data_IF_296440569604
#
_entry.id   IF_296440569604
#
_cell.length_a   1.000
_cell.length_b   1.000
_cell.length_c   1.000
_cell.angle_alpha   90.00
_cell.angle_beta   90.00
_cell.angle_gamma   90.00
#
_symmetry.space_group_name_H-M   'P 1'
#
loop_
_entity.id
_entity.type
_entity.pdbx_description
1 polymer ?
#
# COMPACT_ATOMS: atom_id res chain seq x y z
N UNK A 1 -43.07 -38.04 15.64
CA UNK A 1 -41.66 -37.34 15.03
C UNK A 1 -41.40 -36.50 15.79
N UNK A 2 -40.09 -36.24 16.14
CA UNK A 2 -39.90 -34.64 16.68
C UNK A 2 -39.02 -34.07 15.36
N UNK A 3 -39.21 -32.75 15.91
CA UNK A 3 -39.17 -31.56 14.79
C UNK A 3 -37.84 -31.63 14.59
N UNK A 4 -36.75 -31.88 14.97
CA UNK A 4 -35.64 -32.00 14.90
C UNK A 4 -34.96 -32.77 13.41
N UNK A 5 -35.05 -34.42 13.81
CA UNK A 5 -35.06 -35.41 12.92
C UNK A 5 -35.63 -34.87 11.44
N UNK A 6 -37.09 -34.32 11.42
CA UNK A 6 -37.33 -34.00 10.19
C UNK A 6 -37.07 -32.45 9.26
N UNK A 7 -36.04 -31.67 10.53
CA UNK A 7 -35.19 -30.74 9.49
C UNK A 7 -34.38 -31.60 8.98
N UNK A 8 -33.85 -32.33 10.11
CA UNK A 8 -32.46 -32.96 9.52
C UNK A 8 -32.60 -33.65 8.03
N UNK A 9 -33.98 -34.24 7.68
CA UNK A 9 -34.46 -35.28 6.87
C UNK A 9 -34.44 -34.41 5.70
N UNK A 10 -35.22 -32.79 5.91
CA UNK A 10 -35.12 -31.86 4.58
C UNK A 10 -33.73 -31.30 4.48
N UNK A 11 -32.82 -30.91 5.38
CA UNK A 11 -31.16 -30.35 5.04
C UNK A 11 -30.75 -31.72 4.30
N UNK A 12 -31.11 -32.60 3.97
CA UNK A 12 -30.38 -34.00 3.70
C UNK A 12 -31.01 -33.90 2.29
N UNK A 13 -32.37 -34.13 2.22
CA UNK A 13 -33.23 -34.04 0.88
C UNK A 13 -32.77 -32.64 -0.11
N UNK A 14 -32.80 -31.62 0.41
CA UNK A 14 -31.95 -30.49 -0.10
C UNK A 14 -30.58 -30.49 -0.22
N UNK A 15 -29.87 -31.06 -0.40
CA UNK A 15 -28.50 -31.49 -0.79
C UNK A 15 -27.49 -30.36 -0.32
N UNK A 16 -28.09 -29.37 1.20
CA UNK A 16 -27.60 -28.45 1.79
C UNK A 16 -26.39 -29.04 2.54
N UNK A 17 -25.02 -29.49 2.12
CA UNK A 17 -23.87 -29.17 2.55
C UNK A 17 -24.44 -28.74 4.14
N UNK A 18 -24.24 -29.28 4.71
CA UNK A 18 -24.06 -28.56 6.45
C UNK A 18 -23.05 -29.03 7.09
N UNK A 19 -21.91 -30.02 6.10
CA UNK A 19 -20.50 -29.37 6.24
C UNK A 19 -20.08 -28.53 5.79
N UNK A 20 -19.94 -27.41 6.07
CA UNK A 20 -19.59 -26.22 5.92
C UNK A 20 -17.50 -26.47 5.30
N UNK A 21 -17.66 -26.89 4.16
CA UNK A 21 -16.62 -27.65 3.58
C UNK A 21 -15.84 -26.08 3.64
N UNK A 22 -14.05 -26.83 3.64
CA UNK A 22 -13.13 -25.35 4.11
C UNK A 22 -13.46 -24.41 2.72
N UNK A 23 -13.84 -23.35 2.58
CA UNK A 23 -13.98 -22.68 1.56
C UNK A 23 -12.84 -22.01 1.65
N UNK A 24 -12.42 -22.40 0.02
CA UNK A 24 -11.06 -22.13 -0.08
C UNK A 24 -10.80 -20.58 -0.23
N UNK A 25 -10.21 -19.64 0.22
CA UNK A 25 -10.14 -17.97 0.01
C UNK A 25 -8.05 -17.66 -0.10
N UNK A 26 -8.25 -17.11 -1.53
CA UNK A 26 -7.25 -16.33 -1.52
C UNK A 26 -6.99 -15.56 -0.25
N UNK A 27 -6.08 -15.58 0.63
CA UNK A 27 -5.65 -13.77 0.97
C UNK A 27 -5.44 -13.16 0.07
N UNK A 28 -6.60 -12.09 0.87
CA UNK A 28 -6.45 -10.48 0.03
C UNK A 28 -5.12 -10.07 0.77
N UNK A 29 -3.95 -9.49 0.71
CA UNK A 29 -2.94 -8.56 0.76
C UNK A 29 -2.29 -9.35 1.12
N UNK A 30 -1.28 -10.64 0.62
CA UNK A 30 -0.55 -11.16 0.52
C UNK A 30 1.14 -9.88 -0.10
N UNK A 31 1.56 -9.29 0.69
CA UNK A 31 2.33 -8.03 0.46
C UNK A 31 3.76 -8.73 0.92
N UNK A 32 4.58 -9.40 0.17
CA UNK A 32 6.28 -9.49 0.45
C UNK A 32 6.93 -8.49 1.07
N UNK A 33 6.57 -7.30 1.62
CA UNK A 33 6.62 -6.23 2.33
C UNK A 33 7.14 -6.22 3.72
N UNK A 34 8.27 -6.58 4.48
CA UNK A 34 8.28 -6.76 6.07
C UNK A 34 8.76 -5.06 6.23
N UNK A 35 7.55 -5.28 7.01
CA UNK A 35 7.39 -3.49 7.93
C UNK A 35 8.31 -3.75 8.97
N UNK A 36 8.99 -2.79 8.80
CA UNK A 36 9.86 -2.62 10.18
C UNK A 36 9.32 -1.22 11.05
N UNK A 37 8.97 0.05 10.68
CA UNK A 37 9.42 0.75 11.38
C UNK A 37 7.80 1.65 10.74
N UNK A 38 6.79 1.93 11.64
CA UNK A 38 5.66 2.67 10.89
C UNK A 38 5.07 2.90 9.56
N UNK A 39 4.94 1.19 9.59
CA UNK A 39 4.20 1.00 8.32
C UNK A 39 5.24 0.88 6.81
N UNK A 40 6.51 1.27 7.14
CA UNK A 40 7.32 1.07 6.03
C UNK A 40 8.17 -0.11 6.15
N UNK A 41 9.03 -0.64 5.19
CA UNK A 41 10.00 -1.37 5.40
C UNK A 41 10.87 -0.82 5.21
N UNK A 42 12.52 -1.51 5.46
CA UNK A 42 13.69 -1.46 6.34
C UNK A 42 14.34 -0.39 5.27
N UNK A 43 13.95 -0.59 3.70
CA UNK A 43 14.40 0.47 2.99
C UNK A 43 14.10 1.45 2.68
N UNK A 44 12.57 1.72 3.36
CA UNK A 44 11.68 2.61 3.08
C UNK A 44 11.85 4.05 4.03
N UNK A 45 12.04 2.91 4.96
CA UNK A 45 13.06 3.73 6.43
C UNK A 45 14.15 4.29 6.57
N UNK A 46 15.28 3.95 5.88
CA UNK A 46 16.69 4.12 5.47
C UNK A 46 16.17 5.49 4.52
N UNK A 47 15.52 5.74 3.64
CA UNK A 47 15.03 6.39 3.11
C UNK A 47 14.28 7.83 3.46
N UNK A 48 13.49 7.90 4.63
CA UNK A 48 13.16 8.69 5.74
C UNK A 48 13.80 9.01 6.07
N UNK A 49 14.36 8.75 7.49
CA UNK A 49 15.48 8.85 8.08
C UNK A 49 16.80 9.68 7.41
N UNK A 50 17.15 9.69 5.98
CA UNK A 50 17.91 9.78 5.32
C UNK A 50 17.57 11.05 4.73
N UNK A 51 15.91 11.40 4.06
CA UNK A 51 15.31 12.40 3.49
C UNK A 51 15.61 13.50 4.56
N UNK A 52 15.29 13.19 6.15
CA UNK A 52 15.12 14.05 7.62
C UNK A 52 16.51 14.79 7.36
N UNK A 53 17.93 14.02 7.47
CA UNK A 53 18.84 14.00 8.11
C UNK A 53 19.29 15.31 6.98
N UNK A 54 19.16 14.70 5.37
CA UNK A 54 19.74 15.74 4.50
C UNK A 54 19.08 16.79 4.48
N UNK A 55 17.75 17.03 4.82
CA UNK A 55 17.08 18.31 4.94
C UNK A 55 17.93 19.37 5.92
N UNK A 56 17.99 18.52 7.46
CA UNK A 56 18.60 18.85 8.49
C UNK A 56 19.73 19.56 8.13
N UNK A 57 20.90 18.81 7.45
CA UNK A 57 21.72 19.16 6.82
C UNK A 57 22.20 20.24 6.56
N UNK A 58 21.57 20.63 5.02
CA UNK A 58 21.04 21.29 4.24
C UNK A 58 20.58 22.84 5.03
N UNK A 59 19.66 22.90 5.38
CA UNK A 59 18.79 23.82 6.14
C UNK A 59 20.09 24.25 7.10
N UNK A 60 20.89 23.84 7.87
CA UNK A 60 22.28 24.13 8.88
C UNK A 60 23.35 24.87 8.04
N UNK A 61 23.53 24.71 6.80
CA UNK A 61 24.38 24.91 6.06
C UNK A 61 24.19 25.88 5.29
N UNK A 62 22.40 26.38 5.05
CA UNK A 62 22.37 27.69 4.45
C UNK A 62 21.81 28.92 5.51
N UNK A 63 21.59 28.49 6.59
CA UNK A 63 21.53 29.35 7.66
C UNK A 63 22.42 29.70 8.58
N UNK A 64 23.05 28.75 8.79
CA UNK A 64 24.37 28.97 9.67
C UNK A 64 24.65 29.74 10.85
N UNK A 65 23.56 29.34 11.80
CA UNK A 65 22.63 30.89 12.28
C UNK A 65 23.79 29.73 14.02
N UNK A 66 24.28 30.32 15.04
CA UNK A 66 24.74 29.66 15.89
C UNK A 66 23.67 29.83 17.54
N UNK A 67 22.70 30.75 16.85
CA UNK A 67 21.50 30.83 17.78
C UNK A 67 20.68 29.58 18.37
N UNK A 68 20.28 29.51 19.30
CA UNK A 68 19.05 28.35 19.79
C UNK A 68 18.14 28.24 18.90
N UNK A 69 17.49 29.37 19.08
CA UNK A 69 16.21 29.69 17.84
C UNK A 69 16.22 28.98 16.75
N UNK A 70 16.53 29.05 15.76
CA UNK A 70 17.17 28.20 14.75
C UNK A 70 17.12 26.49 14.66
N UNK A 71 17.28 26.41 15.95
CA UNK A 71 17.15 24.58 15.91
C UNK A 71 15.45 24.47 16.28
N UNK A 72 14.91 24.85 16.59
CA UNK A 72 14.21 24.81 16.18
C UNK A 72 12.95 24.58 14.73
N UNK A 73 13.73 25.05 14.21
CA UNK A 73 13.17 25.19 12.41
C UNK A 73 13.90 24.25 12.19
N UNK A 74 14.97 23.80 12.45
CA UNK A 74 15.63 22.55 11.87
C UNK A 74 14.97 21.30 12.31
N UNK A 75 14.76 21.50 13.15
CA UNK A 75 13.54 20.21 13.79
C UNK A 75 12.26 20.00 12.99
N UNK A 76 11.49 21.62 12.44
CA UNK A 76 10.28 21.30 12.10
C UNK A 76 10.53 20.69 10.47
N UNK A 77 12.00 21.52 9.81
CA UNK A 77 11.95 20.63 8.42
C UNK A 77 12.11 19.32 8.38
N UNK A 78 13.25 18.89 9.19
CA UNK A 78 13.24 17.50 9.60
C UNK A 78 12.53 16.40 9.66
N UNK A 79 11.01 17.24 10.18
CA UNK A 79 10.07 16.05 10.67
C UNK A 79 8.79 16.32 9.23
N UNK A 80 8.98 17.73 8.99
CA UNK A 80 8.42 17.64 7.36
C UNK A 80 8.49 16.95 6.47
N UNK A 81 9.89 16.58 6.46
CA UNK A 81 11.09 15.75 5.81
C UNK A 81 10.44 14.75 5.76
N UNK A 82 10.58 13.80 7.04
CA UNK A 82 10.13 12.86 7.03
C UNK A 82 8.72 12.58 7.00
N UNK A 83 7.85 13.25 7.52
CA UNK A 83 6.33 13.06 7.15
C UNK A 83 6.00 13.01 6.08
N UNK A 84 6.86 13.70 5.42
CA UNK A 84 6.59 13.98 3.64
C UNK A 84 7.02 12.49 2.51
N UNK A 85 7.89 11.88 2.86
CA UNK A 85 8.37 11.01 2.63
C UNK A 85 7.99 9.25 3.24
N UNK A 86 7.25 9.53 4.99
CA UNK A 86 6.59 8.64 5.62
C UNK A 86 5.38 8.45 4.43
N UNK A 87 4.68 9.48 4.21
CA UNK A 87 3.31 9.27 3.78
C UNK A 87 3.31 9.12 2.09
N UNK A 88 4.30 9.44 1.56
CA UNK A 88 4.72 9.49 0.52
C UNK A 88 4.39 7.56 -0.04
N UNK A 89 4.90 6.89 1.31
CA UNK A 89 4.93 5.09 1.27
C UNK A 89 3.74 4.16 1.96
N UNK A 90 3.20 5.31 2.76
CA UNK A 90 2.19 4.78 3.45
C UNK A 90 0.67 4.87 3.39
N UNK A 91 0.22 6.30 2.32
CA UNK A 91 -0.84 6.87 1.95
C UNK A 91 -1.06 5.98 0.75
N UNK A 92 -2.12 4.94 1.18
CA UNK A 92 -3.19 3.79 0.12
C UNK A 92 -3.96 5.03 -1.21
N UNK A 93 -3.98 5.09 -1.86
CA UNK A 93 -4.42 6.46 -3.34
C UNK A 93 -6.23 5.69 -3.50
N UNK A 94 -6.25 4.22 -3.56
CA UNK A 94 -7.52 3.29 -3.71
C UNK A 94 -7.67 2.72 -2.42
N UNK A 95 -9.34 2.67 -2.02
CA UNK A 95 -9.81 2.42 -0.78
C UNK A 95 -9.45 0.88 -1.10
N UNK A 96 -10.30 0.41 -1.90
CA UNK A 96 -10.58 -1.11 -2.40
C UNK A 96 -9.03 -2.02 -2.41
N UNK A 97 -8.02 -1.35 -2.45
CA UNK A 97 -6.86 -1.65 -2.15
C UNK A 97 -5.80 -1.52 -1.39
N UNK A 98 -6.05 -2.08 -0.13
CA UNK A 98 -5.15 -1.39 0.86
C UNK A 98 -3.43 -2.25 1.29
N UNK A 99 -3.43 -2.89 -0.42
CA UNK A 99 -1.75 -3.63 -0.61
C UNK A 99 -0.80 -2.13 -1.42
N UNK A 100 -2.02 -1.66 -2.19
CA UNK A 100 -1.09 -0.57 -3.07
C UNK A 100 -1.20 0.75 -2.38
N UNK A 101 0.30 1.35 -2.26
CA UNK A 101 0.83 2.51 -2.10
C UNK A 101 0.98 3.52 -3.09
N UNK A 102 1.11 4.76 -2.56
CA UNK A 102 1.43 5.81 -3.71
C UNK A 102 2.54 5.47 -4.91
N UNK A 103 3.23 5.12 -4.11
CA UNK A 103 4.77 4.75 -4.76
C UNK A 103 4.80 3.71 -5.97
N UNK A 104 3.58 2.57 -5.79
CA UNK A 104 3.65 1.67 -6.35
C UNK A 104 2.60 1.61 -7.99
N UNK A 105 1.55 2.91 -7.41
CA UNK A 105 0.69 3.37 -8.34
C UNK A 105 1.24 4.49 -9.38
N UNK A 106 2.39 4.70 -8.82
CA UNK A 106 3.26 5.75 -9.50
C UNK A 106 3.97 5.32 -10.77
N UNK A 107 4.81 4.23 -10.03
CA UNK A 107 5.65 3.41 -10.70
C UNK A 107 4.85 2.36 -11.84
N UNK A 108 3.15 1.69 -11.32
CA UNK A 108 2.70 1.04 -12.28
C UNK A 108 2.33 2.15 -13.20
N UNK A 109 1.64 3.16 -13.42
CA UNK A 109 1.19 4.27 -14.09
C UNK A 109 2.33 4.72 -15.34
N UNK A 110 3.68 4.88 -14.61
CA UNK A 110 5.22 5.12 -15.55
C UNK A 110 5.44 4.00 -16.58
N UNK A 111 5.28 2.63 -15.46
CA UNK A 111 5.09 1.60 -16.72
C UNK A 111 4.29 1.45 -17.33
N UNK A 112 3.19 1.57 -17.75
CA UNK A 112 1.70 1.82 -18.24
C UNK A 112 2.58 2.71 -19.34
N UNK A 113 2.70 3.85 -19.00
CA UNK A 113 3.03 4.83 -20.16
C UNK A 113 3.88 4.17 -21.10
N UNK A 114 4.79 3.56 -20.77
CA UNK A 114 5.88 3.20 -21.86
C UNK A 114 5.62 1.68 -22.16
N UNK A 115 4.46 1.24 -21.92
CA UNK A 115 4.27 -0.16 -22.89
C UNK A 115 3.58 0.18 -24.17
N UNK A 116 4.10 -0.73 -24.62
CA UNK A 116 3.12 -0.73 -26.43
C UNK A 116 1.42 -0.96 -25.84
N UNK A 117 0.71 0.21 -26.16
CA UNK A 117 -1.18 -0.09 -25.61
C UNK A 117 -1.35 -0.75 -26.88
N UNK A 118 -1.10 -2.34 -27.01
CA UNK A 118 -2.16 -3.42 -27.55
C UNK A 118 -3.17 -3.52 -27.41
N UNK A 119 -3.70 -2.00 -26.97
CA UNK A 119 -5.75 -2.16 -26.84
C UNK A 119 -5.74 -2.76 -28.82
N UNK A 120 -6.63 -3.51 -28.84
CA UNK A 120 -7.65 -4.09 -29.44
C UNK A 120 -7.04 -3.31 -30.92
N UNK A 121 -6.17 -3.44 -31.52
CA UNK A 121 -6.37 -2.83 -32.98
C UNK A 121 -7.63 -3.27 -33.97
N UNK A 122 -8.72 -2.22 -34.25
CA UNK A 122 -9.61 -2.58 -34.88
C UNK A 122 -9.42 -3.94 -35.89
N UNK A 123 -9.66 -4.81 -36.11
CA UNK A 123 -9.55 -5.94 -37.38
C UNK A 123 -9.12 -4.92 -38.74
N UNK A 124 -8.37 -4.82 -39.37
CA UNK A 124 -8.73 -4.40 -40.58
C UNK A 124 -9.07 -4.97 -41.82
N UNK A 125 -10.42 -4.56 -42.29
CA UNK A 125 -11.24 -5.26 -43.36
C UNK A 125 -10.03 -5.56 -44.46
N UNK A 126 -10.07 -6.61 -44.44
CA UNK A 126 -9.80 -7.51 -45.78
C UNK A 126 -10.39 -6.93 -46.63
N UNK A 127 -10.25 -6.21 -47.60
CA UNK A 127 -10.33 -5.87 -49.08
C UNK A 127 -10.06 -6.97 -49.79
#
# INVERSE_FOLDING_TARGET
>A
MNSDQVKQALLELLHTDTEKGRTWFFPSNVSDRYTVILGLDLKQSVQAIGAACVSVALAILLFRSSAMFPLIFYVIIGLVSFGGVWAFYTIKPITDRPNISISDFMKQRNEFGKRQKVYYKKPKERV
#
